data_IF_969909544279
#
_entry.id   IF_969909544279
#
_cell.length_a   1.000
_cell.length_b   1.000
_cell.length_c   1.000
_cell.angle_alpha   90.00
_cell.angle_beta   90.00
_cell.angle_gamma   90.00
#
_symmetry.space_group_name_H-M   'P 1'
#
loop_
_entity.id
_entity.type
_entity.pdbx_description
1 polymer ?
#
# COMPACT_ATOMS: atom_id res chain seq x y z
N UNK A 1 -10.97 -5.86 27.59
CA UNK A 1 -11.52 -5.42 26.35
C UNK A 1 -10.80 -5.11 25.62
N UNK A 2 -11.30 -5.87 24.30
CA UNK A 2 -10.13 -6.30 23.34
C UNK A 2 -10.18 -4.81 22.04
N UNK A 3 -9.07 -4.22 23.05
CA UNK A 3 -8.24 -3.04 21.94
C UNK A 3 -7.78 -3.61 20.42
N UNK A 4 -7.47 -4.77 20.37
CA UNK A 4 -7.46 -5.02 18.57
C UNK A 4 -8.82 -5.58 17.72
N UNK A 5 -10.25 -5.49 18.25
CA UNK A 5 -11.02 -5.75 17.53
C UNK A 5 -11.38 -4.05 16.73
N UNK A 6 -11.01 -3.00 17.54
CA UNK A 6 -10.61 -2.01 17.34
C UNK A 6 -9.92 -1.19 16.30
N UNK A 7 -8.95 -1.90 16.25
CA UNK A 7 -8.14 -2.13 14.96
C UNK A 7 -8.39 -2.27 13.52
N UNK A 8 -9.37 -3.21 13.87
CA UNK A 8 -10.23 -3.40 11.94
C UNK A 8 -10.73 -1.67 11.21
N UNK A 9 -11.01 -0.81 12.52
CA UNK A 9 -11.54 0.47 11.47
C UNK A 9 -10.50 1.05 11.75
N UNK A 10 -9.52 1.26 12.22
CA UNK A 10 -8.18 2.19 11.48
C UNK A 10 -7.76 1.95 10.22
N UNK A 11 -7.52 0.37 10.02
CA UNK A 11 -6.99 -0.16 9.21
C UNK A 11 -7.65 -0.16 7.98
N UNK A 12 -9.11 -0.22 7.98
CA UNK A 12 -9.72 0.37 7.03
C UNK A 12 -9.64 1.59 6.52
N UNK A 13 -9.93 2.50 7.24
CA UNK A 13 -9.50 4.00 6.78
C UNK A 13 -7.98 4.79 5.98
N UNK A 14 -7.16 3.32 7.03
CA UNK A 14 -5.97 3.65 6.14
C UNK A 14 -5.93 3.00 4.69
N UNK A 15 -6.27 2.06 4.45
CA UNK A 15 -6.58 1.12 3.12
C UNK A 15 -7.49 2.31 2.67
N UNK A 16 -8.34 2.70 2.87
CA UNK A 16 -9.05 3.53 2.15
C UNK A 16 -8.79 5.10 1.64
N UNK A 17 -7.49 5.83 2.74
CA UNK A 17 -6.89 6.90 2.10
C UNK A 17 -5.70 6.51 1.15
N UNK A 18 -5.24 5.40 1.29
CA UNK A 18 -3.82 4.69 0.51
C UNK A 18 -4.83 4.16 -0.89
N UNK A 19 -5.80 4.08 -1.02
CA UNK A 19 -6.20 3.92 -2.46
C UNK A 19 -6.99 4.91 -2.85
N UNK A 20 -7.11 5.70 -2.27
CA UNK A 20 -7.71 7.66 -2.78
C UNK A 20 -6.11 8.52 -3.47
N UNK A 21 -5.12 7.91 -2.29
CA UNK A 21 -3.83 8.45 -2.65
C UNK A 21 -3.39 8.26 -4.17
N UNK A 22 -3.16 6.52 -4.01
CA UNK A 22 -2.91 5.92 -5.62
C UNK A 22 -3.86 6.43 -6.52
N UNK A 23 -4.89 6.46 -6.58
CA UNK A 23 -5.99 6.86 -7.48
C UNK A 23 -5.57 8.43 -8.25
N UNK A 24 -5.20 9.17 -6.91
CA UNK A 24 -4.47 10.48 -7.31
C UNK A 24 -3.28 10.63 -7.97
N UNK A 25 -3.63 10.61 -9.50
CA UNK A 25 -2.38 10.78 -10.56
C UNK A 25 -1.12 12.03 -10.76
N UNK A 26 -0.62 11.76 -9.09
CA UNK A 26 0.34 12.90 -9.57
C UNK A 26 1.83 12.45 -8.67
N UNK A 27 2.66 12.51 -9.51
CA UNK A 27 4.11 11.37 -9.10
C UNK A 27 4.42 11.83 -7.40
N UNK A 28 4.41 12.65 -7.02
CA UNK A 28 4.68 12.72 -5.30
C UNK A 28 3.94 12.25 -4.66
N UNK A 29 2.31 12.41 -4.98
CA UNK A 29 1.06 11.37 -4.22
C UNK A 29 1.20 9.78 -4.36
N UNK A 30 2.19 9.39 -5.33
CA UNK A 30 1.69 7.92 -5.94
C UNK A 30 3.13 7.39 -4.91
N UNK A 31 4.07 7.70 -4.25
CA UNK A 31 4.52 7.26 -3.30
C UNK A 31 4.32 7.09 -2.14
N UNK A 32 3.99 8.09 -2.25
CA UNK A 32 3.23 8.54 -0.31
C UNK A 32 1.73 7.66 -0.52
N UNK A 33 1.62 7.52 -1.23
CA UNK A 33 0.05 6.63 -1.59
C UNK A 33 0.47 4.58 -1.46
N UNK A 34 1.96 4.70 -2.32
CA UNK A 34 2.53 3.27 -1.99
C UNK A 34 2.63 2.78 -0.71
N UNK A 35 3.70 4.11 0.37
CA UNK A 35 3.94 3.87 1.75
C UNK A 35 2.76 3.49 2.84
N UNK A 36 1.40 4.43 2.02
CA UNK A 36 0.41 4.45 3.22
C UNK A 36 -0.19 2.65 3.21
N UNK A 37 -0.16 2.43 1.51
CA UNK A 37 -0.49 1.02 1.20
C UNK A 37 -0.07 -0.07 2.06
N UNK A 38 1.51 0.15 2.26
CA UNK A 38 2.11 -1.03 2.26
C UNK A 38 2.09 -0.80 4.41
N UNK A 39 1.67 0.65 4.94
CA UNK A 39 1.25 0.26 6.05
C UNK A 39 -0.25 -0.24 6.62
N UNK A 40 -0.99 -0.12 5.91
CA UNK A 40 -2.03 -0.90 6.07
C UNK A 40 -1.84 -2.04 5.90
N UNK A 41 -1.11 -2.72 5.18
CA UNK A 41 -1.27 -4.01 4.89
C UNK A 41 -0.42 -4.58 6.05
N UNK A 42 0.25 -3.93 6.68
CA UNK A 42 0.88 -4.40 8.13
C UNK A 42 0.21 -4.29 9.47
N UNK A 43 -0.67 -3.26 9.40
CA UNK A 43 -2.09 -3.13 10.12
C UNK A 43 -2.77 -4.62 10.43
N UNK A 44 -3.12 -4.95 8.59
CA UNK A 44 -4.14 -5.70 8.85
C UNK A 44 -3.75 -7.21 8.90
N UNK A 45 -2.44 -7.37 8.53
CA UNK A 45 -1.37 -8.48 9.08
C UNK A 45 -1.67 -8.95 10.40
N UNK A 46 -1.17 -7.77 11.29
CA UNK A 46 -0.86 -7.50 13.07
C UNK A 46 -2.41 -7.63 13.66
N UNK A 47 -3.72 -7.07 13.26
CA UNK A 47 -5.20 -7.98 13.57
C UNK A 47 -5.41 -9.16 12.77
N UNK A 48 -4.82 -10.05 11.97
CA UNK A 48 -5.06 -10.93 11.28
C UNK A 48 -4.74 -12.47 12.27
N UNK A 49 -2.96 -11.67 12.30
CA UNK A 49 -2.23 -12.92 13.66
C UNK A 49 -3.45 -12.85 14.75
N UNK A 50 -3.76 -11.83 15.46
CA UNK A 50 -4.11 -11.95 17.15
C UNK A 50 -5.35 -12.69 16.81
N UNK A 51 -6.57 -12.57 15.33
CA UNK A 51 -7.75 -13.22 15.11
C UNK A 51 -7.38 -14.61 14.26
N UNK A 52 -6.69 -15.05 14.16
CA UNK A 52 -6.11 -16.45 13.21
C UNK A 52 -6.61 -16.34 11.92
N UNK A 53 -7.05 -15.47 11.38
CA UNK A 53 -7.17 -14.95 10.19
C UNK A 53 -5.84 -15.47 9.04
N UNK A 54 -5.51 -16.39 8.51
CA UNK A 54 -4.48 -17.23 8.04
C UNK A 54 -4.48 -16.56 6.10
N UNK A 55 -5.97 -16.61 5.75
CA UNK A 55 -6.67 -16.46 4.56
C UNK A 55 -6.52 -14.71 4.37
N UNK A 56 -6.36 -14.03 5.28
CA UNK A 56 -6.29 -12.10 5.05
C UNK A 56 -4.88 -12.14 5.32
N UNK A 57 -3.76 -12.73 6.18
CA UNK A 57 -2.63 -12.49 6.08
C UNK A 57 -1.88 -13.16 4.44
N UNK A 58 -2.35 -13.95 3.62
CA UNK A 58 -2.08 -14.24 2.66
C UNK A 58 -2.28 -13.39 1.65
N UNK A 59 -3.59 -13.13 1.38
CA UNK A 59 -4.48 -12.09 0.67
C UNK A 59 -3.09 -10.50 0.97
N UNK A 60 -2.98 -10.04 2.14
CA UNK A 60 -2.06 -8.95 2.12
C UNK A 60 -0.58 -9.38 1.52
N UNK A 61 0.15 -10.15 2.22
CA UNK A 61 0.99 -10.34 1.59
C UNK A 61 1.10 -10.04 -0.15
N UNK A 62 0.08 -11.22 -1.03
CA UNK A 62 0.34 -11.02 -2.09
C UNK A 62 -0.30 -9.85 -2.63
N UNK A 63 -1.11 -8.90 -2.22
CA UNK A 63 -1.30 -6.89 -2.42
C UNK A 63 -0.44 -6.33 -2.28
N UNK A 64 0.45 -6.65 -0.85
CA UNK A 64 2.12 -5.82 -0.93
C UNK A 64 2.83 -6.53 -2.07
N UNK A 65 3.13 -7.53 -2.39
CA UNK A 65 3.84 -7.71 -3.56
C UNK A 65 3.49 -7.26 -5.02
N UNK A 66 2.30 -7.14 -5.19
CA UNK A 66 1.53 -6.75 -6.16
C UNK A 66 1.57 -5.16 -6.51
N UNK A 67 1.89 -4.19 -5.45
CA UNK A 67 1.73 -3.44 -5.18
C UNK A 67 3.31 -2.85 -5.57
N UNK A 68 4.58 -3.44 -4.81
CA UNK A 68 5.95 -3.81 -4.78
C UNK A 68 5.99 -3.41 -6.56
N UNK A 69 5.92 -4.83 -7.33
CA UNK A 69 5.85 -4.92 -8.66
C UNK A 69 5.56 -3.68 -9.24
N UNK A 70 4.63 -2.85 -9.14
CA UNK A 70 3.51 -2.15 -10.08
C UNK A 70 4.47 -0.55 -9.71
N UNK A 71 4.79 -0.86 -8.50
CA UNK A 71 5.86 0.61 -8.24
C UNK A 71 7.19 0.58 -9.09
N UNK A 72 7.67 -0.77 -8.81
CA UNK A 72 9.19 -0.74 -9.29
C UNK A 72 9.12 -0.88 -11.58
N UNK A 73 8.11 -0.97 -11.48
CA UNK A 73 7.42 -0.78 -13.45
C UNK A 73 7.40 0.82 -13.34
N UNK A 74 6.98 1.74 -12.79
CA UNK A 74 6.65 2.87 -13.21
C UNK A 74 8.07 3.95 -13.00
N UNK A 75 8.98 3.33 -13.04
CA UNK A 75 10.02 4.41 -13.40
C UNK A 75 9.84 4.89 -14.47
N UNK A 76 10.31 6.67 -14.70
CA UNK A 76 10.10 7.09 -15.57
C UNK A 76 11.27 6.55 -16.83
N UNK A 77 11.27 6.17 -17.85
CA UNK A 77 12.09 6.17 -18.87
C UNK A 77 12.65 7.75 -18.97
N UNK A 78 14.22 7.69 -18.47
CA UNK A 78 14.81 9.12 -18.67
C UNK A 78 14.34 9.42 -19.93
N UNK A 79 14.09 10.40 -20.19
CA UNK A 79 13.49 10.97 -21.14
C UNK A 79 14.81 11.26 -21.99
N UNK A 80 15.36 10.94 -23.17
CA UNK A 80 16.44 10.85 -23.97
C UNK A 80 16.20 12.31 -24.38
N UNK A 81 16.58 13.72 -23.64
CA UNK A 81 16.69 14.72 -24.48
C UNK A 81 17.11 15.68 -23.88
N UNK A 82 18.55 16.24 -24.86
CA UNK A 82 19.26 17.16 -24.29
C UNK A 82 20.82 16.44 -24.12
N UNK A 83 21.53 16.33 -24.88
CA UNK A 83 22.64 17.20 -25.55
C UNK A 83 23.34 16.83 -26.66
N UNK A 84 22.43 17.17 -27.76
CA UNK A 84 23.16 17.52 -29.15
C UNK A 84 23.12 19.38 -29.62
N UNK A 85 23.62 19.98 -28.64
CA UNK A 85 24.08 21.12 -28.43
C UNK A 85 25.09 21.73 -28.36
#
# INVERSE_FOLDING_TARGET
>A
MDYLDLLQWPAMLITVIAAWLIASQAKLKREFGFWCFLLSNVLWIIWSWHDHAYALIALQIALAALNVRGAYKNEPHPSATKLDA
#
